data_IF_045690098521
#
_entry.id   IF_045690098521
#
_cell.length_a   1.000
_cell.length_b   1.000
_cell.length_c   1.000
_cell.angle_alpha   90.00
_cell.angle_beta   90.00
_cell.angle_gamma   90.00
#
_symmetry.space_group_name_H-M   'P 1'
#
loop_
_entity.id
_entity.type
_entity.pdbx_description
1 polymer ?
#
# COMPACT_ATOMS: atom_id res chain seq x y z
N UNK A 1 28.00 -6.98 6.27
CA UNK A 1 26.44 -6.82 5.52
C UNK A 1 26.56 -5.42 5.42
N UNK A 2 25.70 -5.08 4.56
CA UNK A 2 25.73 -3.68 4.03
C UNK A 2 24.40 -2.94 4.46
N UNK A 3 24.52 -2.07 5.38
CA UNK A 3 23.21 -1.43 6.08
C UNK A 3 22.86 -0.23 5.01
N UNK A 4 21.47 -0.36 4.96
CA UNK A 4 20.63 0.18 4.51
C UNK A 4 20.44 2.13 4.26
N UNK A 5 20.84 2.78 2.87
CA UNK A 5 20.80 3.90 3.02
C UNK A 5 19.64 4.91 3.70
N UNK A 6 20.11 5.78 3.47
CA UNK A 6 19.39 6.94 3.89
C UNK A 6 17.49 6.87 3.39
N UNK A 7 17.84 7.26 2.24
CA UNK A 7 16.86 7.42 1.24
C UNK A 7 15.78 6.16 1.38
N UNK A 8 16.70 4.86 1.23
CA UNK A 8 16.06 3.13 1.37
C UNK A 8 15.10 3.32 2.71
N UNK A 9 15.38 4.15 4.36
CA UNK A 9 14.84 4.39 5.50
C UNK A 9 13.72 5.13 4.58
N UNK A 10 13.60 6.12 4.29
CA UNK A 10 13.11 7.11 3.78
C UNK A 10 11.94 6.39 3.03
N UNK A 11 12.37 5.67 2.31
CA UNK A 11 11.11 5.01 1.50
C UNK A 11 10.26 3.96 2.30
N UNK A 12 11.01 3.13 3.16
CA UNK A 12 10.08 2.49 4.01
C UNK A 12 9.70 3.31 4.92
N UNK A 13 9.69 4.49 5.88
CA UNK A 13 8.77 4.87 6.20
C UNK A 13 7.58 5.91 5.76
N UNK A 14 7.86 6.11 4.40
CA UNK A 14 6.57 6.06 3.59
C UNK A 14 5.72 5.26 3.41
N UNK A 15 5.86 4.10 2.87
CA UNK A 15 5.06 2.30 2.84
C UNK A 15 4.61 2.13 4.15
N UNK A 16 5.37 2.49 5.14
CA UNK A 16 4.66 2.43 6.52
C UNK A 16 3.52 3.13 7.42
N UNK A 17 3.96 4.06 6.92
CA UNK A 17 2.72 5.51 6.78
C UNK A 17 1.66 5.45 6.26
N UNK A 18 1.84 4.97 4.81
CA UNK A 18 0.32 4.73 3.65
C UNK A 18 -0.48 3.41 4.23
N UNK A 19 0.93 2.28 4.47
CA UNK A 19 0.13 1.25 5.36
C UNK A 19 -0.69 1.64 6.20
N UNK A 20 0.30 1.96 7.63
CA UNK A 20 -1.10 2.35 8.62
C UNK A 20 -2.26 2.98 8.72
N UNK A 21 -1.66 4.30 7.72
CA UNK A 21 -3.27 4.93 7.27
C UNK A 21 -4.45 4.36 7.29
N UNK A 22 -4.25 3.66 5.61
CA UNK A 22 -4.78 2.87 5.04
C UNK A 22 -5.56 1.25 6.03
N UNK A 23 -4.78 0.80 6.52
CA UNK A 23 -5.18 0.09 7.77
C UNK A 23 -6.27 0.49 8.74
N UNK A 24 -5.88 1.94 9.17
CA UNK A 24 -7.06 2.14 10.07
C UNK A 24 -8.55 2.54 9.17
N UNK A 25 -8.36 2.75 8.15
CA UNK A 25 -9.47 3.42 7.32
C UNK A 25 -10.30 2.02 7.15
N UNK A 26 -9.45 1.42 6.42
CA UNK A 26 -10.46 -0.30 6.27
C UNK A 26 -10.82 -1.44 7.05
N UNK A 27 -9.56 -1.19 8.48
CA UNK A 27 -9.54 -2.66 9.28
C UNK A 27 -10.35 -1.99 11.27
N UNK A 28 -9.93 -0.68 10.66
CA UNK A 28 -10.29 0.20 12.39
C UNK A 28 -12.36 0.81 12.50
N UNK A 29 -12.30 1.48 11.21
CA UNK A 29 -13.09 2.37 11.25
C UNK A 29 -13.83 1.59 9.09
N UNK A 30 -13.36 0.88 8.81
CA UNK A 30 -14.53 0.48 7.47
C UNK A 30 -15.81 0.96 7.12
N UNK A 31 -16.32 1.31 8.20
CA UNK A 31 -18.31 1.75 8.11
C UNK A 31 -18.10 2.86 7.70
N UNK A 32 -17.20 3.83 8.48
CA UNK A 32 -17.16 4.98 8.32
C UNK A 32 -16.26 5.35 6.51
N UNK A 33 -15.72 4.88 6.48
CA UNK A 33 -14.54 5.01 5.45
C UNK A 33 -15.77 4.53 4.10
N UNK A 34 -16.42 3.90 4.10
CA UNK A 34 -17.31 3.07 2.93
C UNK A 34 -18.41 4.57 3.16
N UNK A 35 -18.69 4.95 4.85
CA UNK A 35 -20.19 6.26 3.99
C UNK A 35 -19.53 6.96 3.60
N UNK A 36 -18.04 7.83 3.84
CA UNK A 36 -17.56 8.76 2.95
C UNK A 36 -16.99 9.00 1.33
N UNK A 37 -17.00 7.43 1.34
CA UNK A 37 -16.57 7.01 -0.58
C UNK A 37 -17.89 6.52 -1.38
N UNK A 38 -19.01 5.97 -0.26
CA UNK A 38 -19.52 5.69 -1.33
C UNK A 38 -19.97 4.34 -2.03
N UNK A 39 -19.44 3.37 -1.71
CA UNK A 39 -19.35 1.85 -2.61
C UNK A 39 -20.62 1.18 -3.00
N UNK A 40 -20.35 0.96 -3.96
CA UNK A 40 -21.67 0.46 -4.52
C UNK A 40 -22.07 -0.78 -3.37
N UNK A 41 -20.80 -1.64 -3.28
CA UNK A 41 -20.71 -2.84 -2.94
C UNK A 41 -19.93 -2.84 -1.45
N UNK A 42 -20.51 -2.87 -0.31
CA UNK A 42 -19.68 -2.61 0.91
C UNK A 42 -19.73 -4.17 1.37
N UNK A 43 -18.54 -5.05 1.55
CA UNK A 43 -18.45 -5.89 2.15
C UNK A 43 -17.81 -5.27 3.45
N UNK A 44 -18.09 -5.90 4.60
CA UNK A 44 -17.26 -5.43 6.08
C UNK A 44 -16.22 -6.26 6.19
N UNK A 45 -16.67 -7.86 5.36
CA UNK A 45 -15.38 -8.66 5.95
C UNK A 45 -14.59 -8.32 4.92
N UNK A 46 -14.31 -8.19 3.62
CA UNK A 46 -13.30 -7.93 2.78
C UNK A 46 -12.45 -6.59 3.44
N UNK A 47 -13.36 -5.48 4.04
CA UNK A 47 -12.66 -4.51 3.74
C UNK A 47 -11.55 -4.64 5.23
N UNK A 48 -12.16 -5.59 6.61
CA UNK A 48 -11.39 -5.93 7.54
C UNK A 48 -9.68 -6.41 6.53
N UNK A 49 -10.10 -7.84 5.71
CA UNK A 49 -9.85 -8.62 5.34
C UNK A 49 -8.34 -7.98 5.02
N UNK A 50 -8.75 -7.13 4.05
CA UNK A 50 -7.83 -6.06 3.08
C UNK A 50 -7.27 -5.04 4.16
N UNK A 51 -7.67 -4.77 5.44
CA UNK A 51 -7.22 -4.07 6.26
C UNK A 51 -5.91 -4.91 6.96
N UNK A 52 -6.20 -6.10 7.49
CA UNK A 52 -5.50 -7.10 7.79
C UNK A 52 -4.09 -6.97 7.10
N UNK A 53 -4.36 -7.36 5.99
CA UNK A 53 -2.83 -7.12 5.10
C UNK A 53 -1.89 -6.01 5.12
N UNK A 54 -2.56 -4.60 5.30
CA UNK A 54 -1.88 -3.58 5.32
C UNK A 54 -1.26 -3.77 6.71
N UNK A 55 -2.22 -3.93 7.82
CA UNK A 55 -1.27 -4.10 9.27
C UNK A 55 -0.43 -5.10 9.18
N UNK A 56 -0.51 -6.33 7.91
CA UNK A 56 1.14 -7.01 8.01
C UNK A 56 2.00 -6.38 7.47
N UNK A 57 1.70 -5.64 6.54
CA UNK A 57 2.77 -4.90 5.52
C UNK A 57 3.20 -3.51 6.63
N UNK A 58 2.32 -3.11 7.68
CA UNK A 58 2.90 -2.08 8.61
C UNK A 58 4.26 -2.87 9.32
N UNK A 59 3.66 -3.87 9.81
CA UNK A 59 4.68 -4.63 11.01
C UNK A 59 5.71 -5.07 10.03
N UNK A 60 5.60 -5.60 8.96
CA UNK A 60 6.81 -5.79 7.85
C UNK A 60 7.76 -4.79 8.08
N UNK A 61 7.34 -3.32 7.44
CA UNK A 61 7.98 -2.65 7.47
C UNK A 61 8.58 -1.66 8.55
N UNK A 62 8.32 -2.16 10.11
CA UNK A 62 8.31 -1.77 11.16
C UNK A 62 9.97 -2.52 11.38
N UNK A 63 9.74 -3.87 11.17
CA UNK A 63 10.62 -4.67 11.54
C UNK A 63 11.63 -4.72 10.31
N UNK A 64 11.64 -4.26 9.06
CA UNK A 64 12.77 -3.75 8.11
C UNK A 64 13.91 -3.10 8.43
N UNK A 65 12.82 -1.92 9.21
CA UNK A 65 13.43 -0.65 9.60
C UNK A 65 14.21 -1.01 11.00
N UNK A 66 13.67 -1.74 11.91
CA UNK A 66 14.50 -2.12 12.97
C UNK A 66 15.98 -2.79 12.47
N UNK A 67 15.90 -3.66 11.18
CA UNK A 67 16.96 -4.46 11.15
C UNK A 67 17.96 -3.65 10.17
N UNK A 68 17.50 -3.11 9.12
CA UNK A 68 18.62 -2.25 8.24
C UNK A 68 19.55 -3.01 7.41
N UNK A 69 19.26 -4.19 7.31
CA UNK A 69 20.25 -4.79 6.59
C UNK A 69 19.47 -4.74 4.97
N UNK A 70 20.38 -4.74 4.31
CA UNK A 70 19.78 -4.95 2.61
C UNK A 70 18.89 -6.18 2.42
N UNK A 71 19.85 -6.89 2.55
CA UNK A 71 18.96 -8.11 2.09
C UNK A 71 17.66 -8.61 2.96
N UNK A 72 17.24 -8.36 3.92
CA UNK A 72 16.00 -8.62 4.19
C UNK A 72 15.31 -7.13 4.54
N UNK A 73 15.89 -6.04 4.26
CA UNK A 73 15.08 -5.08 3.31
C UNK A 73 14.50 -4.93 1.94
N UNK A 74 15.15 -6.05 0.90
CA UNK A 74 15.35 -5.94 -0.26
C UNK A 74 13.49 -6.69 -0.42
N UNK A 75 13.33 -7.50 0.83
CA UNK A 75 12.39 -8.63 0.18
C UNK A 75 10.90 -7.51 0.84
N UNK A 76 10.98 -6.77 1.60
CA UNK A 76 10.03 -5.88 2.19
C UNK A 76 9.59 -5.21 0.68
N UNK A 77 10.76 -3.92 0.50
CA UNK A 77 10.56 -4.05 -1.06
C UNK A 77 10.02 -4.67 -2.13
N UNK A 78 10.61 -5.68 -2.47
CA UNK A 78 9.39 -6.41 -3.34
C UNK A 78 8.01 -6.60 -3.35
N UNK A 79 8.02 -7.30 -1.58
CA UNK A 79 6.38 -7.49 -1.48
C UNK A 79 5.75 -6.05 -1.82
N UNK A 80 6.33 -4.98 -1.58
CA UNK A 80 5.74 -3.41 -1.47
C UNK A 80 5.44 -3.55 -2.88
N UNK A 81 6.44 -3.46 -3.80
CA UNK A 81 6.15 -3.52 -5.55
C UNK A 81 4.90 -4.37 -5.78
N UNK A 82 5.04 -5.58 -5.73
CA UNK A 82 4.11 -6.78 -5.94
C UNK A 82 2.95 -6.58 -5.89
N UNK A 83 2.86 -6.46 -4.32
CA UNK A 83 1.53 -6.06 -3.78
C UNK A 83 0.69 -4.58 -4.34
N UNK A 84 1.45 -3.47 -4.40
CA UNK A 84 0.96 -2.35 -5.08
C UNK A 84 0.71 -2.62 -6.24
N UNK A 85 1.42 -3.59 -6.82
CA UNK A 85 0.70 -3.55 -8.31
C UNK A 85 -0.37 -4.43 -8.68
N UNK A 86 -0.84 -5.62 -7.72
CA UNK A 86 -1.52 -5.94 -7.79
C UNK A 86 -3.12 -5.21 -7.33
N UNK A 87 -3.00 -4.43 -6.38
CA UNK A 87 -4.11 -3.63 -6.07
C UNK A 87 -4.34 -2.72 -7.01
N UNK A 88 -3.22 -1.94 -8.04
CA UNK A 88 -2.79 -1.00 -9.05
C UNK A 88 -4.04 -1.54 -9.93
N UNK A 89 -3.84 -3.00 -10.76
CA UNK A 89 -4.78 -3.68 -11.69
C UNK A 89 -6.35 -4.15 -11.03
N UNK A 90 -6.30 -4.46 -9.27
CA UNK A 90 -7.85 -4.15 -9.35
C UNK A 90 -8.47 -2.99 -9.26
N UNK A 91 -7.82 -1.81 -8.89
CA UNK A 91 -8.07 -0.14 -8.95
C UNK A 91 -8.72 0.06 -10.70
N UNK A 92 -7.69 -0.59 -11.35
CA UNK A 92 -7.90 -0.48 -12.87
C UNK A 92 -9.29 -1.26 -13.47
N UNK A 93 -9.14 -2.24 -12.86
CA UNK A 93 -10.52 -3.56 -13.38
C UNK A 93 -11.80 -2.74 -12.59
N UNK A 94 -11.96 -2.30 -11.14
CA UNK A 94 -12.99 -1.46 -10.78
C UNK A 94 -13.53 -0.71 -11.46
N UNK A 95 -12.59 -0.01 -12.09
CA UNK A 95 -13.00 1.31 -12.66
C UNK A 95 -13.95 1.51 -14.03
N UNK A 96 -13.13 -0.06 -14.63
CA UNK A 96 -13.86 -0.38 -15.86
C UNK A 96 -15.27 -1.51 -15.65
N UNK A 97 -14.88 -2.77 -14.93
CA UNK A 97 -15.87 -3.68 -14.77
C UNK A 97 -17.09 -3.41 -13.39
N UNK A 98 -17.00 -2.23 -12.84
CA UNK A 98 -18.47 -1.94 -11.28
C UNK A 98 -18.76 -0.70 -12.22
N UNK A 99 -20.41 -0.89 -12.04
CA UNK A 99 -21.09 0.09 -11.95
C UNK A 99 -20.88 1.06 -10.43
N UNK A 100 -19.74 2.24 -10.41
CA UNK A 100 -19.28 2.84 -9.12
C UNK A 100 -20.04 4.15 -9.10
N UNK A 101 -19.94 5.15 -7.80
CA UNK A 101 -20.47 6.00 -7.63
C UNK A 101 -19.06 7.43 -7.98
N UNK A 102 -19.42 8.25 -8.03
CA UNK A 102 -18.99 9.72 -8.76
C UNK A 102 -17.84 9.55 -7.61
N UNK A 103 -17.98 9.76 -6.17
CA UNK A 103 -17.27 9.79 -5.31
C UNK A 103 -16.23 8.79 -4.81
N UNK A 104 -16.76 7.04 -5.37
CA UNK A 104 -15.64 5.82 -5.49
C UNK A 104 -14.60 6.33 -6.37
N UNK A 105 -15.61 6.57 -7.96
CA UNK A 105 -14.51 6.75 -8.80
C UNK A 105 -13.31 7.75 -8.40
N UNK A 106 -13.39 9.05 -8.26
CA UNK A 106 -12.89 10.04 -7.40
C UNK A 106 -11.23 9.22 -6.57
N UNK A 107 -12.19 8.89 -5.60
CA UNK A 107 -11.22 7.74 -4.88
C UNK A 107 -9.95 6.65 -5.02
N UNK A 108 -10.60 5.78 -6.06
CA UNK A 108 -9.89 5.31 -6.56
C UNK A 108 -8.97 5.13 -7.48
N UNK A 109 -9.38 6.78 -8.11
CA UNK A 109 -8.59 7.48 -8.76
C UNK A 109 -7.33 7.93 -8.26
N UNK A 110 -7.57 8.76 -7.10
CA UNK A 110 -6.78 9.18 -5.94
C UNK A 110 -5.56 7.99 -5.65
N UNK A 111 -6.22 7.23 -5.16
CA UNK A 111 -5.26 5.66 -4.79
C UNK A 111 -4.68 4.94 -5.86
N UNK A 112 -5.15 4.82 -6.98
CA UNK A 112 -4.15 4.88 -7.82
C UNK A 112 -3.08 5.35 -8.21
N UNK A 113 -3.35 6.50 -7.90
CA UNK A 113 -1.89 7.77 -8.49
C UNK A 113 -0.63 7.20 -7.25
N UNK A 114 -1.60 7.53 -5.85
CA UNK A 114 -0.51 7.02 -4.53
C UNK A 114 -0.28 5.98 -4.78
N UNK A 115 -0.66 4.54 -5.43
CA UNK A 115 -0.03 3.05 -5.60
C UNK A 115 1.39 3.43 -6.80
N UNK A 116 0.82 4.22 -7.78
CA UNK A 116 2.11 4.32 -8.82
C UNK A 116 3.43 5.31 -8.41
N UNK A 117 3.17 6.56 -7.73
CA UNK A 117 4.32 6.97 -6.90
C UNK A 117 4.90 6.43 -6.09
N UNK A 118 4.39 5.08 -5.05
CA UNK A 118 4.77 4.35 -4.57
C UNK A 118 5.28 2.97 -4.85
N UNK A 119 4.95 2.60 -5.88
CA UNK A 119 5.47 1.72 -7.00
C UNK A 119 6.85 2.39 -7.51
N UNK A 120 6.88 3.36 -8.27
CA UNK A 120 8.18 3.84 -8.81
C UNK A 120 9.29 4.25 -7.79
N UNK A 121 8.75 4.74 -6.66
CA UNK A 121 9.58 5.13 -5.70
C UNK A 121 10.45 3.88 -5.08
N UNK A 122 9.68 2.87 -4.37
CA UNK A 122 10.14 1.28 -4.35
C UNK A 122 10.77 0.73 -5.14
N UNK A 123 10.79 1.05 -6.56
CA UNK A 123 11.49 0.26 -7.72
C UNK A 123 12.80 1.12 -7.89
N UNK A 124 12.59 2.24 -7.81
CA UNK A 124 14.00 3.25 -7.83
C UNK A 124 14.70 2.57 -6.87
N UNK A 125 14.43 2.91 -5.59
CA UNK A 125 15.24 3.02 -4.85
C UNK A 125 15.83 0.82 -4.66
N UNK A 126 15.17 0.23 -5.44
CA UNK A 126 15.63 -1.26 -5.25
C UNK A 126 16.67 -0.98 -6.17
N UNK A 127 16.64 -0.44 -7.51
CA UNK A 127 17.75 -0.47 -9.11
C UNK A 127 18.91 0.27 -8.19
N UNK A 128 18.44 1.31 -7.44
CA UNK A 128 19.68 1.77 -6.86
C UNK A 128 20.58 1.32 -6.04
N UNK A 129 19.97 0.74 -5.04
CA UNK A 129 20.85 -0.09 -3.99
C UNK A 129 21.61 -1.86 -3.83
N UNK A 130 20.98 -1.91 -5.18
CA UNK A 130 21.81 -2.99 -6.30
C UNK A 130 23.09 -2.86 -6.41
N UNK A 131 23.08 -1.64 -7.03
CA UNK A 131 24.44 -0.89 -8.03
C UNK A 131 25.58 -0.97 -6.68
#
# INVERSE_FOLDING_TARGET
>A
MVEISKETKIVLIIDGVASFLFMILYLIIPELYASMVDPLVFDPYYWRAFGGTLLALFILVLIALKRAEWEQVKVVIELAIIWSSIILILNIWELIALPISPTYIETTIVDSILLVVLIILNAFIYYREQK
#
